data_IF_080645665407
#
_entry.id   IF_080645665407
#
_cell.length_a   1.000
_cell.length_b   1.000
_cell.length_c   1.000
_cell.angle_alpha   90.00
_cell.angle_beta   90.00
_cell.angle_gamma   90.00
#
_symmetry.space_group_name_H-M   'P 1'
#
loop_
_entity.id
_entity.type
_entity.pdbx_description
1 polymer ?
#
# COMPACT_ATOMS: atom_id res chain seq x y z
N UNK A 1 36.32 24.50 15.43
CA UNK A 1 36.43 22.87 14.39
C UNK A 1 35.27 22.40 13.62
N UNK A 2 35.79 22.71 12.00
CA UNK A 2 34.58 22.02 11.35
C UNK A 2 33.90 20.87 11.68
N UNK A 3 32.20 20.90 12.18
CA UNK A 3 31.67 19.67 12.32
C UNK A 3 31.17 19.34 10.73
N UNK A 4 31.78 18.05 10.95
CA UNK A 4 30.76 17.41 9.81
C UNK A 4 29.69 16.80 9.78
N UNK A 5 28.52 16.95 9.01
CA UNK A 5 26.94 16.05 8.93
C UNK A 5 26.94 15.16 9.59
N UNK A 6 25.79 14.78 10.24
CA UNK A 6 25.76 13.42 11.43
C UNK A 6 25.19 12.32 10.70
N UNK A 7 24.67 12.69 8.83
CA UNK A 7 24.27 11.62 8.17
C UNK A 7 25.79 11.59 6.83
N UNK A 8 25.84 10.22 6.51
CA UNK A 8 26.82 10.23 5.56
C UNK A 8 26.22 8.99 4.93
N UNK A 9 26.03 9.23 3.52
CA UNK A 9 25.91 7.99 2.42
C UNK A 9 26.52 7.93 1.52
N UNK A 10 27.28 7.45 1.19
CA UNK A 10 27.79 6.61 0.66
C UNK A 10 27.57 5.19 -0.55
N UNK A 11 28.03 5.88 -1.75
CA UNK A 11 27.63 4.65 -3.12
C UNK A 11 28.92 4.91 -4.00
N UNK A 12 29.50 3.67 -3.91
CA UNK A 12 30.55 3.96 -5.09
C UNK A 12 30.73 2.82 -6.39
N UNK A 13 30.49 3.47 -7.27
CA UNK A 13 29.67 2.20 -8.32
C UNK A 13 30.62 1.52 -8.92
N UNK A 14 29.94 0.13 -9.06
CA UNK A 14 30.81 -0.78 -9.99
C UNK A 14 31.17 0.15 -11.47
N UNK A 15 32.46 -0.26 -11.76
CA UNK A 15 33.15 -0.02 -13.25
C UNK A 15 32.31 -0.55 -14.48
N UNK A 16 32.18 -1.51 -14.17
CA UNK A 16 31.43 -2.56 -14.91
C UNK A 16 29.84 -3.34 -14.76
N UNK A 17 29.20 -2.57 -15.11
CA UNK A 17 27.49 -2.60 -14.55
C UNK A 17 26.89 -4.14 -16.03
N UNK A 18 26.34 -5.15 -15.77
CA UNK A 18 25.98 -5.47 -16.81
C UNK A 18 24.82 -4.93 -17.43
N UNK A 19 24.75 -5.56 -18.76
CA UNK A 19 23.61 -4.98 -19.62
C UNK A 19 21.96 -5.43 -19.87
N UNK A 20 21.83 -6.49 -19.11
CA UNK A 20 20.94 -7.23 -18.93
C UNK A 20 19.98 -8.07 -17.78
N UNK A 21 21.16 -7.56 -16.43
CA UNK A 21 20.92 -8.27 -15.27
C UNK A 21 19.84 -7.52 -14.27
N UNK A 22 19.40 -6.27 -15.10
CA UNK A 22 18.67 -5.23 -14.42
C UNK A 22 17.23 -5.44 -14.56
N UNK A 23 16.91 -6.02 -15.27
CA UNK A 23 15.44 -6.98 -15.42
C UNK A 23 15.17 -8.37 -14.29
N UNK A 24 16.35 -9.00 -14.09
CA UNK A 24 16.25 -10.10 -13.45
C UNK A 24 16.67 -9.59 -11.66
N UNK A 25 17.19 -8.44 -11.61
CA UNK A 25 17.26 -7.65 -10.34
C UNK A 25 16.01 -7.41 -9.52
N UNK A 26 15.37 -7.18 -10.45
CA UNK A 26 13.40 -7.09 -9.93
C UNK A 26 13.05 -7.91 -9.61
N UNK A 27 13.23 -9.18 -10.34
CA UNK A 27 12.82 -10.87 -9.25
C UNK A 27 13.57 -10.96 -7.91
N UNK A 28 14.82 -11.15 -8.04
CA UNK A 28 15.50 -10.86 -7.28
C UNK A 28 15.75 -10.12 -5.82
N UNK A 29 14.96 -9.18 -6.26
CA UNK A 29 14.76 -8.00 -4.61
C UNK A 29 13.17 -8.44 -4.18
N UNK A 30 12.56 -9.10 -4.60
CA UNK A 30 10.65 -9.54 -4.43
C UNK A 30 11.44 -9.67 -2.68
N UNK A 31 12.42 -10.85 -2.54
CA UNK A 31 12.67 -11.33 -1.14
C UNK A 31 12.55 -10.55 -0.06
N UNK A 32 13.95 -9.14 -0.61
CA UNK A 32 13.98 -8.11 0.46
C UNK A 32 12.93 -6.66 0.26
N UNK A 33 12.09 -7.01 -0.10
CA UNK A 33 11.06 -6.18 -0.72
C UNK A 33 10.09 -6.33 0.67
N UNK A 34 9.48 -7.69 0.74
CA UNK A 34 8.67 -8.83 1.93
C UNK A 34 9.37 -8.65 3.06
N UNK A 35 10.84 -8.85 3.62
CA UNK A 35 11.06 -8.26 4.59
C UNK A 35 11.34 -7.30 5.47
N UNK A 36 11.74 -6.67 4.11
CA UNK A 36 11.63 -4.55 4.73
C UNK A 36 10.40 -4.41 4.77
N UNK A 37 9.44 -4.72 4.00
CA UNK A 37 7.66 -4.27 4.60
C UNK A 37 7.66 -4.39 5.92
N UNK A 38 7.68 -5.94 6.52
CA UNK A 38 7.68 -5.65 8.16
C UNK A 38 8.65 -5.24 8.64
N UNK A 39 10.00 -5.04 8.66
CA UNK A 39 11.34 -4.19 8.97
C UNK A 39 10.57 -2.44 9.12
N UNK A 40 10.05 -2.08 8.04
CA UNK A 40 9.60 -0.60 7.95
C UNK A 40 8.42 -0.21 8.98
N UNK A 41 7.33 -1.42 8.78
CA UNK A 41 6.63 -1.46 9.91
C UNK A 41 6.45 -1.55 11.44
N UNK A 42 8.02 -1.99 11.67
CA UNK A 42 8.65 -2.29 13.12
C UNK A 42 9.13 -0.81 13.07
N UNK A 43 9.74 -0.23 12.17
CA UNK A 43 10.85 1.05 12.11
C UNK A 43 9.78 2.41 12.51
N UNK A 44 8.07 2.54 12.03
CA UNK A 44 7.70 3.42 12.27
C UNK A 44 6.92 3.29 13.70
N UNK A 45 6.64 2.38 14.21
CA UNK A 45 5.87 2.30 15.76
C UNK A 45 7.25 2.12 16.94
N UNK A 46 8.68 2.12 16.25
CA UNK A 46 10.15 2.14 16.77
C UNK A 46 10.38 3.95 16.88
N UNK A 47 10.01 4.62 16.04
CA UNK A 47 10.34 5.63 16.08
C UNK A 47 9.28 6.73 16.59
N UNK A 48 7.78 6.14 16.78
CA UNK A 48 7.00 6.60 17.68
C UNK A 48 7.58 6.35 19.20
N UNK A 49 8.16 5.04 19.78
CA UNK A 49 8.80 4.99 20.66
C UNK A 49 9.55 5.98 21.14
N UNK A 50 10.71 6.17 20.40
CA UNK A 50 12.15 6.89 20.64
C UNK A 50 11.67 8.65 20.71
N UNK A 51 9.85 9.09 19.71
CA UNK A 51 9.82 10.14 20.42
C UNK A 51 9.64 10.37 22.02
N UNK A 52 8.56 9.31 22.26
CA UNK A 52 8.37 9.62 23.62
C UNK A 52 9.68 9.64 24.19
N UNK A 53 10.37 8.66 24.21
CA UNK A 53 11.55 8.42 25.24
C UNK A 53 12.69 9.48 24.93
N UNK A 54 12.57 10.01 24.04
CA UNK A 54 13.27 11.48 23.19
C UNK A 54 12.64 12.80 24.27
N UNK A 55 11.42 12.59 23.98
CA UNK A 55 10.50 13.71 24.80
C UNK A 55 10.76 13.58 26.47
N UNK A 56 10.87 12.41 26.91
CA UNK A 56 10.76 12.59 28.54
C UNK A 56 12.89 12.44 28.87
N UNK A 57 13.70 11.45 28.23
CA UNK A 57 14.64 11.09 28.73
C UNK A 57 15.64 12.54 27.97
N UNK A 58 15.32 13.33 26.67
CA UNK A 58 16.33 13.61 26.08
C UNK A 58 17.42 13.01 25.03
N UNK A 59 17.13 11.13 25.18
CA UNK A 59 17.83 10.40 24.61
C UNK A 59 17.16 9.68 23.29
N UNK A 60 18.09 9.40 22.38
CA UNK A 60 17.26 8.20 21.31
C UNK A 60 17.62 6.75 21.88
N UNK A 61 16.82 5.62 22.64
CA UNK A 61 17.10 4.28 22.42
C UNK A 61 18.31 3.78 22.14
N UNK A 62 19.00 3.42 22.55
CA UNK A 62 20.73 2.77 21.36
C UNK A 62 20.36 1.56 20.81
N UNK A 63 19.46 0.97 21.80
CA UNK A 63 18.95 -0.61 20.49
C UNK A 63 17.90 -0.14 19.52
N UNK A 64 16.98 0.77 19.90
CA UNK A 64 15.73 1.61 18.05
C UNK A 64 16.36 2.03 17.73
N UNK A 65 17.67 3.06 17.77
CA UNK A 65 18.10 3.66 16.89
C UNK A 65 19.23 3.11 15.90
N UNK A 66 19.85 1.61 16.79
CA UNK A 66 20.85 1.00 15.86
C UNK A 66 19.82 0.43 15.19
N UNK A 67 18.38 -0.43 15.36
CA UNK A 67 17.74 -0.74 14.67
C UNK A 67 17.48 -0.23 13.11
N UNK A 68 16.53 0.79 13.91
CA UNK A 68 16.41 1.90 12.68
C UNK A 68 16.92 2.26 11.37
N UNK A 69 18.69 2.79 12.08
CA UNK A 69 19.64 3.22 11.09
C UNK A 69 20.15 1.52 10.27
N UNK A 70 19.77 0.52 11.14
CA UNK A 70 19.94 -0.85 10.14
C UNK A 70 18.97 -0.38 9.23
N UNK A 71 17.93 -0.48 9.36
CA UNK A 71 16.60 -0.79 8.43
C UNK A 71 16.96 0.57 6.94
N UNK A 72 17.51 1.53 8.11
CA UNK A 72 17.80 2.40 6.87
C UNK A 72 18.86 1.85 5.74
N UNK A 73 20.10 1.43 6.57
CA UNK A 73 20.99 0.84 5.77
C UNK A 73 21.01 -0.23 4.62
N UNK A 74 19.64 -0.97 5.29
CA UNK A 74 19.29 -2.10 4.38
C UNK A 74 18.52 -1.59 3.20
N UNK A 75 18.05 -0.92 3.30
CA UNK A 75 16.95 -0.05 2.47
C UNK A 75 18.06 0.77 0.96
N UNK A 76 19.01 1.54 1.79
CA UNK A 76 20.36 1.61 1.15
C UNK A 76 20.63 1.09 -0.25
N UNK A 77 20.87 -0.19 0.34
CA UNK A 77 21.52 -1.40 -0.16
C UNK A 77 20.68 -1.75 -1.14
N UNK A 78 20.07 -2.26 -1.09
CA UNK A 78 18.40 -2.35 -2.12
C UNK A 78 18.23 -1.40 -2.79
N UNK A 79 17.86 -0.41 -2.50
CA UNK A 79 18.07 0.91 -3.51
C UNK A 79 18.80 0.61 -4.57
N UNK A 80 20.31 0.92 -3.87
CA UNK A 80 21.42 0.90 -4.75
C UNK A 80 21.87 0.03 -5.73
N UNK A 81 21.02 -0.99 -5.28
CA UNK A 81 21.30 -2.22 -6.24
C UNK A 81 19.87 -2.37 -7.42
N UNK A 82 19.17 -2.00 -7.06
CA UNK A 82 17.63 -2.11 -7.78
C UNK A 82 16.91 -1.24 -8.56
N UNK A 83 16.91 -0.15 -8.09
CA UNK A 83 15.65 1.37 -8.58
C UNK A 83 16.77 2.87 -8.76
N UNK A 84 17.33 3.01 -6.84
CA UNK A 84 17.85 4.08 -6.58
C UNK A 84 18.91 4.70 -7.58
N UNK A 85 19.83 3.63 -8.05
CA UNK A 85 20.87 4.06 -8.52
C UNK A 85 21.42 3.16 -9.82
N UNK A 86 21.00 1.99 -9.10
CA UNK A 86 21.45 0.42 -10.58
C UNK A 86 23.38 0.48 -10.26
N UNK A 87 23.81 0.93 -9.08
CA UNK A 87 25.22 1.37 -8.86
C UNK A 87 26.18 -0.37 -8.68
N UNK A 88 25.16 -1.03 -8.32
CA UNK A 88 26.05 -2.36 -8.04
C UNK A 88 25.13 -3.50 -8.89
N UNK A 89 26.14 -4.84 -8.94
CA UNK A 89 25.35 -5.98 -9.72
C UNK A 89 25.80 -6.82 -8.38
N UNK A 90 26.62 -6.47 -7.17
CA UNK A 90 26.40 -7.37 -6.18
C UNK A 90 25.08 -7.80 -5.54
N UNK A 91 24.52 -8.81 -5.35
CA UNK A 91 23.43 -8.98 -4.67
C UNK A 91 23.65 -8.43 -2.87
N UNK A 92 22.20 -7.89 -2.25
CA UNK A 92 22.11 -7.34 -0.97
C UNK A 92 22.16 -8.52 0.24
N UNK A 93 23.48 -8.22 0.85
CA UNK A 93 23.25 -9.11 2.20
C UNK A 93 22.11 -8.53 3.19
N UNK A 94 21.08 -9.89 3.78
CA UNK A 94 20.03 -9.64 4.58
C UNK A 94 20.77 -8.96 6.24
N UNK A 95 21.24 -8.31 6.69
CA UNK A 95 22.01 -7.88 7.07
C UNK A 95 21.42 -6.37 7.67
N UNK A 96 21.24 -6.21 9.57
CA UNK A 96 20.72 -4.76 9.44
C UNK A 96 22.19 -4.11 9.68
N UNK A 97 23.39 -4.94 9.98
CA UNK A 97 24.93 -4.05 10.03
C UNK A 97 25.25 -3.36 9.06
N UNK A 98 26.59 -2.80 9.75
CA UNK A 98 27.59 -2.07 8.65
C UNK A 98 28.00 -3.20 8.22
N UNK A 99 28.60 -2.95 6.45
CA UNK A 99 29.08 -4.01 5.67
C UNK A 99 30.39 -3.19 4.89
N UNK A 100 31.22 -3.21 5.91
CA UNK A 100 32.32 -2.36 5.13
C UNK A 100 32.43 -2.43 3.69
N UNK A 101 32.79 -3.83 3.17
CA UNK A 101 33.02 -4.19 2.13
C UNK A 101 32.26 -3.94 0.64
N UNK A 102 30.53 -3.72 1.15
CA UNK A 102 29.80 -3.45 0.39
C UNK A 102 29.78 -2.00 0.21
N UNK A 103 29.65 -1.67 -1.54
CA UNK A 103 29.64 -0.39 -2.24
C UNK A 103 28.86 0.72 -2.01
N UNK A 104 27.45 0.28 -1.27
CA UNK A 104 26.27 1.00 -0.39
C UNK A 104 26.81 1.36 0.70
N UNK A 105 26.84 2.40 1.28
CA UNK A 105 27.06 2.34 2.76
C UNK A 105 26.43 4.20 3.52
N UNK A 106 25.56 3.42 5.13
CA UNK A 106 25.27 4.82 5.22
C UNK A 106 25.38 4.60 6.90
N UNK A 107 26.19 6.04 7.11
CA UNK A 107 26.22 5.61 8.70
C UNK A 107 25.67 7.29 9.32
N UNK A 108 25.09 7.18 10.51
CA UNK A 108 24.33 7.98 11.17
C UNK A 108 24.83 8.07 12.55
N UNK A 109 25.51 9.34 12.80
CA UNK A 109 26.20 9.53 14.54
C UNK A 109 25.35 9.61 15.19
N UNK A 110 25.26 8.25 16.40
CA UNK A 110 23.95 8.28 17.27
C UNK A 110 24.75 9.87 18.47
N UNK A 111 23.21 10.48 17.95
CA UNK A 111 23.31 11.96 19.06
C UNK A 111 22.94 11.40 20.20
N UNK A 112 24.16 11.74 20.95
CA UNK A 112 24.13 11.50 22.87
C UNK A 112 23.36 12.54 23.71
N UNK A 113 22.51 13.52 22.92
CA UNK A 113 21.12 14.28 23.19
C UNK A 113 20.69 15.28 22.30
N UNK A 114 19.44 14.75 22.42
CA UNK A 114 17.84 15.44 21.91
C UNK A 114 17.31 16.62 22.21
N UNK A 115 16.86 17.61 22.00
CA UNK A 115 16.64 18.38 22.48
C UNK A 115 14.65 17.55 22.44
N UNK A 116 14.06 18.25 23.50
CA UNK A 116 13.11 17.48 24.27
C UNK A 116 11.34 17.88 23.59
N UNK A 117 11.83 19.64 23.59
CA UNK A 117 10.56 20.48 22.99
C UNK A 117 10.32 20.12 21.70
N UNK A 118 11.87 20.66 21.09
CA UNK A 118 11.44 20.40 19.33
C UNK A 118 11.30 19.08 19.04
N UNK A 119 11.17 17.94 19.34
CA UNK A 119 10.77 17.04 18.83
C UNK A 119 9.38 16.66 18.53
N UNK A 120 8.07 17.90 19.10
CA UNK A 120 6.82 18.25 18.91
C UNK A 120 6.80 18.80 17.63
N UNK A 121 7.78 19.30 17.01
CA UNK A 121 7.39 20.43 16.30
C UNK A 121 7.79 20.16 14.60
N UNK A 122 9.38 19.32 14.98
CA UNK A 122 10.34 19.05 14.20
C UNK A 122 10.30 18.18 13.16
N UNK A 123 9.63 17.01 12.97
CA UNK A 123 8.99 15.61 12.53
C UNK A 123 8.17 16.05 11.63
N UNK A 124 6.87 16.89 12.15
CA UNK A 124 5.80 17.38 10.88
C UNK A 124 5.61 18.84 10.71
N UNK A 125 6.32 19.86 11.75
CA UNK A 125 5.87 21.04 11.22
C UNK A 125 7.30 21.84 10.14
N UNK A 126 8.62 21.69 10.68
CA UNK A 126 9.64 21.65 10.41
C UNK A 126 9.79 20.79 8.85
N UNK A 127 9.47 19.77 8.82
CA UNK A 127 9.77 18.83 7.63
C UNK A 127 8.93 19.34 6.51
N UNK A 128 7.97 19.65 6.80
CA UNK A 128 6.78 20.02 5.67
C UNK A 128 7.14 20.97 4.40
N UNK A 129 8.09 21.32 4.37
CA UNK A 129 8.92 22.00 3.10
C UNK A 129 9.88 21.12 2.74
N UNK A 130 10.35 19.84 3.05
CA UNK A 130 10.74 18.92 2.34
C UNK A 130 10.02 17.98 1.92
N UNK A 131 9.08 17.85 2.76
CA UNK A 131 8.04 17.08 2.27
C UNK A 131 7.08 17.32 1.31
N UNK A 132 6.92 18.61 0.91
CA UNK A 132 6.27 19.00 -0.05
C UNK A 132 6.69 19.11 -1.98
N UNK A 133 8.43 18.88 -1.32
CA UNK A 133 9.12 18.65 -2.32
C UNK A 133 9.72 17.31 -2.58
N UNK A 134 9.67 16.46 -1.65
CA UNK A 134 9.59 14.78 -1.23
C UNK A 134 8.37 14.51 -2.15
N UNK A 135 7.19 14.64 -1.87
CA UNK A 135 5.87 14.53 -2.69
C UNK A 135 6.01 15.28 -4.16
N UNK A 136 6.28 15.93 -4.65
CA UNK A 136 6.63 16.60 -5.55
C UNK A 136 7.33 16.13 -6.73
N UNK A 137 8.57 15.26 -6.15
CA UNK A 137 9.41 14.72 -6.98
C UNK A 137 9.25 12.72 -6.84
N UNK A 138 8.43 12.37 -5.96
CA UNK A 138 8.35 11.02 -5.79
C UNK A 138 6.94 10.69 -6.19
N UNK A 139 5.62 11.43 -6.38
CA UNK A 139 4.55 11.27 -6.73
C UNK A 139 3.81 12.70 -8.01
N UNK A 140 4.66 13.83 -8.02
CA UNK A 140 4.04 14.83 -9.35
C UNK A 140 3.06 15.28 -9.33
N UNK A 141 2.91 15.84 -8.80
CA UNK A 141 1.49 16.97 -8.41
C UNK A 141 0.38 16.10 -8.82
N UNK A 142 -0.62 15.14 -8.69
CA UNK A 142 -2.05 15.54 -8.89
C UNK A 142 -2.60 16.43 -8.61
N UNK A 143 -2.56 17.13 -10.03
CA UNK A 143 -4.12 18.08 -10.14
C UNK A 143 -5.00 17.28 -9.99
N UNK A 144 -5.93 17.97 -8.87
CA UNK A 144 -7.54 18.27 -8.22
C UNK A 144 -7.89 18.59 -9.30
N UNK A 145 -8.31 17.93 -10.24
CA UNK A 145 -9.59 18.22 -11.60
C UNK A 145 -10.46 18.52 -11.23
N UNK A 146 -11.43 19.46 -10.94
CA UNK A 146 -13.05 19.44 -11.04
C UNK A 146 -13.52 19.22 -12.09
N UNK A 147 -13.79 18.25 -12.67
CA UNK A 147 -14.23 17.89 -13.90
C UNK A 147 -15.79 17.26 -13.53
N UNK A 148 -17.48 17.67 -14.08
CA UNK A 148 -18.42 17.40 -13.81
C UNK A 148 -18.68 16.43 -12.90
N UNK A 149 -18.32 16.81 -11.38
CA UNK A 149 -18.97 16.41 -10.09
C UNK A 149 -18.20 15.08 -9.71
N UNK A 150 -17.46 14.61 -9.89
CA UNK A 150 -16.13 13.29 -9.91
C UNK A 150 -14.89 13.54 -9.23
N UNK A 151 -14.63 13.04 -8.55
CA UNK A 151 -12.82 13.19 -8.29
C UNK A 151 -11.97 12.11 -8.60
N UNK A 152 -11.70 12.84 -9.74
CA UNK A 152 -10.45 11.42 -10.66
C UNK A 152 -9.32 12.17 -10.04
N UNK A 153 -8.53 10.45 -9.88
CA UNK A 153 -7.16 10.47 -9.49
C UNK A 153 -6.77 10.33 -10.79
N UNK A 154 -5.95 11.40 -11.50
CA UNK A 154 -5.31 11.09 -12.63
C UNK A 154 -3.64 11.12 -12.03
N UNK A 155 -2.95 9.65 -12.04
CA UNK A 155 -1.82 9.35 -11.69
C UNK A 155 -0.93 10.31 -12.42
N UNK A 156 -0.31 11.26 -11.59
CA UNK A 156 1.51 11.33 -11.79
C UNK A 156 1.91 10.55 -11.52
N UNK A 157 3.20 10.71 -12.20
CA UNK A 157 4.22 9.38 -12.28
C UNK A 157 5.43 10.88 -12.00
N UNK A 158 6.23 10.52 -10.62
CA UNK A 158 7.25 11.75 -9.80
C UNK A 158 8.18 11.91 -11.69
N UNK A 159 9.04 13.21 -11.01
CA UNK A 159 10.12 13.35 -11.55
C UNK A 159 11.41 11.95 -11.98
N UNK A 160 11.31 11.53 -10.64
CA UNK A 160 12.23 10.49 -10.07
C UNK A 160 12.47 9.01 -11.04
N UNK A 161 10.68 8.48 -11.08
CA UNK A 161 10.24 7.55 -12.03
C UNK A 161 10.99 7.59 -13.18
N UNK A 162 10.35 9.04 -14.02
CA UNK A 162 10.80 9.40 -15.29
C UNK A 162 12.34 9.32 -15.81
N UNK A 163 13.17 9.60 -14.80
CA UNK A 163 14.72 9.99 -14.71
C UNK A 163 15.11 8.79 -14.12
N UNK A 164 14.93 7.56 -13.82
CA UNK A 164 15.36 6.46 -13.93
C UNK A 164 14.79 5.50 -14.75
N UNK A 165 13.82 5.97 -15.48
CA UNK A 165 13.57 5.35 -16.51
C UNK A 165 14.43 5.48 -17.67
N UNK A 166 14.13 6.75 -17.69
CA UNK A 166 15.58 7.63 -18.67
C UNK A 166 16.72 6.99 -18.71
N UNK A 167 17.10 6.91 -17.33
CA UNK A 167 18.53 6.42 -17.14
C UNK A 167 18.42 4.87 -17.50
N UNK A 168 17.61 3.90 -17.03
CA UNK A 168 17.50 2.19 -17.58
C UNK A 168 17.63 1.94 -18.88
N UNK A 169 16.75 3.15 -19.89
CA UNK A 169 16.74 2.94 -21.52
C UNK A 169 18.26 3.30 -21.85
N UNK A 170 18.50 4.49 -21.56
CA UNK A 170 20.06 5.08 -21.71
C UNK A 170 21.19 3.54 -21.77
N UNK A 171 21.47 3.34 -20.63
CA UNK A 171 22.19 2.14 -19.82
C UNK A 171 21.73 0.82 -20.76
N UNK A 172 20.74 0.44 -21.39
CA UNK A 172 20.25 -0.43 -22.33
C UNK A 172 20.85 -0.34 -23.39
N UNK A 173 21.11 1.37 -24.03
CA UNK A 173 21.88 0.89 -25.31
C UNK A 173 23.21 1.46 -25.49
N UNK A 174 23.88 1.81 -24.40
CA UNK A 174 25.60 2.49 -23.88
C UNK A 174 25.61 1.17 -23.50
N UNK A 175 25.48 0.82 -22.25
CA UNK A 175 26.07 -0.11 -21.18
C UNK A 175 26.81 0.91 -20.09
N UNK A 176 26.76 2.07 -20.28
CA UNK A 176 27.13 2.74 -19.23
C UNK A 176 26.04 3.76 -18.49
N UNK A 177 25.72 3.97 -17.57
CA UNK A 177 24.77 5.46 -16.75
C UNK A 177 25.78 6.97 -17.09
N UNK A 178 25.46 7.79 -16.84
CA UNK A 178 25.55 8.71 -17.34
C UNK A 178 25.75 9.30 -16.11
N UNK A 179 26.91 9.85 -15.92
CA UNK A 179 27.67 10.50 -14.68
C UNK A 179 26.86 11.32 -14.08
N UNK A 180 26.56 12.45 -14.87
CA UNK A 180 25.49 13.30 -14.59
C UNK A 180 24.30 13.18 -14.01
N UNK A 181 23.62 11.91 -14.32
CA UNK A 181 22.49 11.64 -13.58
C UNK A 181 22.43 10.38 -12.94
N UNK A 182 23.80 10.14 -12.80
CA UNK A 182 23.67 9.19 -11.21
C UNK A 182 24.52 10.15 -10.15
N UNK A 183 25.13 11.05 -10.63
CA UNK A 183 25.52 12.33 -9.61
C UNK A 183 24.10 12.68 -9.20
N UNK A 184 23.62 13.60 -9.91
CA UNK A 184 22.07 13.45 -9.30
C UNK A 184 21.45 12.80 -8.72
N UNK A 185 20.58 11.73 -9.11
CA UNK A 185 20.48 10.55 -8.35
C UNK A 185 20.98 10.43 -7.03
N UNK A 186 22.31 10.04 -6.34
CA UNK A 186 22.65 9.84 -5.49
C UNK A 186 22.51 11.09 -4.48
N UNK A 187 22.91 12.71 -5.36
CA UNK A 187 22.91 13.78 -4.71
C UNK A 187 21.06 13.81 -3.61
N UNK A 188 20.02 13.18 -4.50
CA UNK A 188 18.58 13.17 -3.93
C UNK A 188 18.70 12.55 -2.84
N UNK A 189 19.39 10.94 -3.53
CA UNK A 189 19.33 9.95 -1.76
C UNK A 189 20.30 10.36 -0.91
N UNK A 190 21.12 11.14 -1.01
CA UNK A 190 21.89 11.94 0.56
C UNK A 190 20.72 12.61 0.85
N UNK A 191 19.75 13.52 0.33
CA UNK A 191 19.50 15.00 0.57
C UNK A 191 18.32 13.81 1.69
N UNK A 192 17.34 13.22 0.93
CA UNK A 192 16.19 12.07 1.41
C UNK A 192 16.53 11.49 2.52
N UNK A 193 17.88 11.11 2.62
CA UNK A 193 18.24 10.44 3.67
C UNK A 193 18.29 11.43 4.93
N UNK A 194 18.98 12.64 4.85
CA UNK A 194 18.96 13.71 5.92
C UNK A 194 17.95 14.32 6.21
N UNK A 195 17.04 14.07 5.63
CA UNK A 195 14.99 14.60 5.79
C UNK A 195 14.50 13.32 6.85
N UNK A 196 14.83 12.10 6.44
CA UNK A 196 14.55 10.95 6.65
C UNK A 196 15.12 10.97 8.29
N UNK A 197 16.28 10.71 8.43
CA UNK A 197 17.13 10.89 9.68
C UNK A 197 16.63 12.02 10.38
N UNK A 198 16.47 13.35 9.93
CA UNK A 198 15.94 14.23 10.73
C UNK A 198 14.33 14.10 10.91
N UNK A 199 13.00 13.81 10.25
CA UNK A 199 12.00 13.06 10.27
C UNK A 199 11.54 12.01 11.32
N UNK A 200 12.79 11.05 11.37
CA UNK A 200 12.70 10.49 12.38
C UNK A 200 13.74 10.70 13.76
N UNK A 201 13.84 11.61 14.09
CA UNK A 201 14.69 12.07 15.02
C UNK A 201 15.58 11.69 15.48
N UNK A 202 16.30 11.12 14.82
CA UNK A 202 17.91 10.98 14.76
C UNK A 202 19.01 12.16 14.48
N UNK A 203 18.58 13.28 14.37
CA UNK A 203 19.05 14.13 14.03
C UNK A 203 18.68 15.73 14.40
N UNK A 204 19.15 16.52 15.37
CA UNK A 204 18.16 17.58 15.33
C UNK A 204 18.92 18.87 14.62
N UNK A 205 20.06 18.88 13.82
CA UNK A 205 20.19 19.40 12.61
C UNK A 205 19.38 19.47 11.59
N UNK A 206 18.91 20.69 11.29
CA UNK A 206 17.98 20.71 10.28
C UNK A 206 18.75 20.39 9.05
N UNK A 207 18.08 19.89 7.73
CA UNK A 207 18.38 19.11 6.56
C UNK A 207 18.77 20.57 5.59
N UNK A 208 19.62 20.92 4.72
CA UNK A 208 20.50 21.69 4.15
C UNK A 208 19.22 21.09 2.85
N UNK A 209 18.70 22.57 2.24
CA UNK A 209 18.14 22.05 0.57
C UNK A 209 19.28 22.16 -0.61
N UNK A 210 20.25 20.86 -0.44
CA UNK A 210 21.47 21.20 -1.15
C UNK A 210 21.55 19.59 -1.39
N UNK A 211 21.53 19.35 -2.86
CA UNK A 211 22.21 17.85 -3.69
C UNK A 211 23.24 18.02 -3.52
N UNK A 212 24.02 17.18 -2.65
CA UNK A 212 25.21 16.96 -2.77
C UNK A 212 25.50 16.44 -3.80
N UNK A 213 25.39 16.57 -5.09
CA UNK A 213 25.95 16.10 -6.46
C UNK A 213 27.58 15.92 -6.44
N UNK A 214 28.00 15.06 -6.42
CA UNK A 214 30.05 14.81 -6.25
C UNK A 214 30.27 14.13 -6.08
N UNK A 215 31.64 13.33 -6.44
CA UNK A 215 32.44 12.34 -5.83
C UNK A 215 32.53 13.06 -4.18
N UNK A 216 32.85 14.56 -4.34
CA UNK A 216 33.30 14.77 -2.66
C UNK A 216 32.76 15.64 -1.89
N UNK A 217 31.52 15.53 -2.05
CA UNK A 217 30.75 16.12 -1.35
C UNK A 217 30.16 16.11 -0.07
N UNK A 218 30.91 14.94 0.49
CA UNK A 218 30.61 14.15 2.00
C UNK A 218 31.93 15.05 2.79
N UNK A 219 32.53 16.13 2.30
CA UNK A 219 33.47 16.59 3.29
C UNK A 219 33.01 18.25 3.49
N UNK A 220 32.10 18.71 2.60
CA UNK A 220 31.69 20.20 3.00
C UNK A 220 30.73 21.05 3.93
N UNK A 221 29.70 19.83 4.64
CA UNK A 221 28.71 20.59 5.28
C UNK A 221 29.37 21.10 6.31
N UNK A 222 29.71 22.55 6.72
CA UNK A 222 29.82 23.41 7.85
C UNK A 222 28.29 23.69 8.70
N UNK A 223 27.76 23.65 9.28
CA UNK A 223 26.81 24.18 10.04
C UNK A 223 27.56 25.03 11.40
N UNK A 224 26.69 26.12 11.61
CA UNK A 224 27.06 27.16 12.78
C UNK A 224 25.76 26.62 14.05
N UNK A 225 26.97 26.85 15.06
CA UNK A 225 26.65 26.30 16.62
C UNK A 225 25.83 26.91 17.83
N UNK A 226 24.92 27.25 17.85
CA UNK A 226 23.99 28.04 18.63
C UNK A 226 22.47 27.27 19.66
N UNK A 227 22.45 27.14 20.72
CA UNK A 227 20.91 26.86 21.94
C UNK A 227 20.84 25.51 21.60
N UNK A 228 21.45 24.88 22.99
CA UNK A 228 20.75 23.63 23.83
C UNK A 228 21.05 23.72 25.32
N UNK A 229 20.25 24.11 26.03
CA UNK A 229 20.71 23.88 27.98
C UNK A 229 20.27 22.59 28.69
N UNK A 230 21.58 22.05 29.22
CA UNK A 230 21.50 21.13 30.13
C UNK A 230 20.55 20.51 30.98
N UNK A 231 20.19 19.18 31.26
CA UNK A 231 19.29 18.78 32.57
C UNK A 231 19.66 17.67 33.07
N UNK A 232 19.59 16.96 34.17
CA UNK A 232 20.16 16.44 35.17
C UNK A 232 19.53 14.88 35.18
N UNK A 233 19.65 13.91 36.29
CA UNK A 233 19.22 12.66 36.10
C UNK A 233 18.15 12.52 37.14
N UNK A 234 17.23 11.37 37.62
CA UNK A 234 17.22 9.70 37.22
C UNK A 234 15.68 9.02 38.20
N UNK A 235 15.45 8.13 37.38
CA UNK A 235 14.47 7.62 38.12
C UNK A 235 13.26 6.59 36.95
N UNK A 236 14.06 4.89 37.58
CA UNK A 236 13.12 3.68 37.36
C UNK A 236 12.59 3.17 36.07
N UNK A 237 13.86 2.13 35.76
CA UNK A 237 13.39 1.55 34.44
C UNK A 237 11.91 0.34 34.07
N UNK A 238 11.17 0.02 35.06
CA UNK A 238 10.52 -0.86 34.92
C UNK A 238 9.26 -0.58 34.56
N UNK A 239 8.98 0.78 35.55
CA UNK A 239 7.96 1.37 35.34
C UNK A 239 7.35 2.10 33.58
N UNK A 240 8.50 2.20 33.01
CA UNK A 240 8.45 3.00 31.82
C UNK A 240 8.12 1.85 30.39
N UNK A 241 8.59 0.27 30.96
CA UNK A 241 8.39 -0.91 29.98
C UNK A 241 6.82 -1.23 30.08
N UNK A 242 6.32 -0.94 31.19
CA UNK A 242 4.94 -1.62 31.57
C UNK A 242 3.67 0.04 31.19
N UNK A 243 4.19 1.15 31.45
CA UNK A 243 3.52 2.35 30.09
C UNK A 243 3.78 2.31 28.42
N UNK A 244 5.17 1.67 28.29
CA UNK A 244 5.26 1.45 26.98
C UNK A 244 4.15 0.15 25.90
N UNK A 245 4.46 -0.55 26.93
CA UNK A 245 3.52 -1.86 26.80
C UNK A 245 2.01 -1.45 26.41
N UNK A 246 1.37 -0.52 27.55
CA UNK A 246 0.06 -0.33 27.64
C UNK A 246 -0.32 0.91 25.90
N UNK A 247 0.67 2.06 25.97
CA UNK A 247 0.59 2.12 24.74
C UNK A 247 0.29 1.77 22.90
N UNK A 248 1.09 0.86 23.26
CA UNK A 248 1.28 -0.08 22.29
C UNK A 248 -0.07 -0.79 22.05
N UNK A 249 -0.44 -1.38 23.48
CA UNK A 249 -2.12 -2.02 23.52
C UNK A 249 -3.21 -1.39 23.11
N UNK A 250 -2.93 0.15 23.57
CA UNK A 250 -4.19 1.42 23.46
C UNK A 250 -4.59 1.62 21.67
N UNK A 251 -2.89 1.56 21.28
CA UNK A 251 -3.00 2.43 19.81
C UNK A 251 -3.57 1.19 19.17
N UNK A 252 -3.01 -0.23 19.01
CA UNK A 252 -3.52 -1.45 18.39
C UNK A 252 -4.98 -1.40 18.47
N UNK A 253 -5.42 -1.16 19.55
CA UNK A 253 -7.25 -1.20 19.85
C UNK A 253 -8.16 -0.33 19.21
N UNK A 254 -7.05 0.82 19.61
CA UNK A 254 -7.91 2.32 18.67
C UNK A 254 -7.84 1.88 17.18
N UNK A 255 -7.11 1.08 16.36
CA UNK A 255 -7.28 0.92 15.43
C UNK A 255 -8.31 -0.06 15.25
N UNK A 256 -7.96 -1.33 15.70
CA UNK A 256 -9.44 -2.60 15.73
C UNK A 256 -10.69 -2.01 15.99
N UNK A 257 -10.88 -0.99 16.94
CA UNK A 257 -12.11 -0.81 17.60
C UNK A 257 -12.78 0.54 16.25
N UNK A 258 -12.01 1.25 15.63
CA UNK A 258 -11.84 1.87 14.24
C UNK A 258 -12.46 1.48 13.01
N UNK A 259 -12.02 -0.14 12.54
CA UNK A 259 -12.33 -0.59 11.53
C UNK A 259 -13.59 -1.22 12.04
N UNK A 260 -13.42 -2.05 13.03
CA UNK A 260 -14.75 -2.91 13.28
C UNK A 260 -15.72 -1.57 13.33
N UNK A 261 -15.79 -0.68 13.68
CA UNK A 261 -17.32 0.58 13.84
C UNK A 261 -17.61 1.07 12.73
N UNK A 262 -15.99 1.16 11.41
CA UNK A 262 -16.43 1.08 10.17
C UNK A 262 -17.10 0.32 9.40
N UNK A 263 -17.04 -0.96 9.65
CA UNK A 263 -17.61 -2.21 9.46
C UNK A 263 -19.22 -2.19 9.91
N UNK A 264 -19.06 -2.25 10.77
CA UNK A 264 -20.32 -2.45 12.12
C UNK A 264 -21.61 -1.14 11.08
N UNK A 265 -20.87 0.20 11.74
CA UNK A 265 -21.82 1.17 10.08
C UNK A 265 -22.09 1.15 9.08
N UNK A 266 -21.10 1.13 7.96
CA UNK A 266 -21.11 0.45 6.70
C UNK A 266 -22.15 -1.12 6.89
N UNK A 267 -22.44 -1.90 7.90
CA UNK A 267 -23.21 -3.49 7.51
C UNK A 267 -24.76 -2.70 7.42
N UNK A 268 -24.60 -1.33 8.82
CA UNK A 268 -26.14 -1.23 8.87
C UNK A 268 -26.73 -0.14 8.13
N UNK A 269 -25.84 0.66 7.41
CA UNK A 269 -26.54 1.87 6.97
C UNK A 269 -26.34 1.50 4.86
N UNK A 270 -25.62 0.55 4.50
CA UNK A 270 -25.43 0.32 3.05
C UNK A 270 -26.28 -0.74 2.55
N UNK A 271 -26.99 -1.80 3.57
CA UNK A 271 -27.65 -2.42 3.12
C UNK A 271 -29.25 -2.15 2.89
N UNK A 272 -29.94 -2.53 1.80
CA UNK A 272 -31.57 -2.41 1.89
C UNK A 272 -32.25 -3.00 2.61
N UNK A 273 -33.49 -2.48 3.03
CA UNK A 273 -34.69 -3.49 3.10
C UNK A 273 -34.51 -4.95 3.75
N UNK A 274 -33.98 -6.08 2.46
CA UNK A 274 -34.02 -6.77 2.53
C UNK A 274 -32.19 -7.36 2.52
N UNK A 275 -31.58 -6.86 3.03
CA UNK A 275 -30.42 -6.96 3.81
C UNK A 275 -29.18 -6.97 2.65
N UNK A 276 -29.63 -6.72 1.38
CA UNK A 276 -28.55 -6.59 0.26
C UNK A 276 -27.87 -5.38 0.36
N UNK A 277 -26.36 -5.33 0.04
CA UNK A 277 -25.43 -4.31 -0.47
C UNK A 277 -25.59 -4.24 -1.87
N UNK A 278 -26.04 -3.03 -2.22
CA UNK A 278 -26.54 -2.89 -4.07
C UNK A 278 -25.29 -1.96 -4.63
N UNK A 279 -24.73 -2.35 -6.24
CA UNK A 279 -24.66 -1.46 -6.63
C UNK A 279 -25.67 -0.68 -7.66
N UNK A 280 -24.73 0.56 -7.83
CA UNK A 280 -25.82 1.48 -8.79
C UNK A 280 -26.38 0.78 -10.41
N UNK A 281 -27.34 1.05 -10.88
CA UNK A 281 -27.60 0.49 -12.06
C UNK A 281 -26.88 1.31 -12.95
N UNK A 282 -26.26 -0.10 -14.23
CA UNK A 282 -25.13 0.62 -14.89
C UNK A 282 -25.84 -0.15 -16.20
N UNK A 283 -25.84 1.11 -17.44
CA UNK A 283 -26.43 0.92 -18.94
C UNK A 283 -25.35 -0.13 -19.75
N UNK A 284 -25.50 -1.18 -20.12
CA UNK A 284 -24.76 -2.24 -21.39
C UNK A 284 -25.22 -2.35 -22.58
N UNK A 285 -24.47 -2.07 -23.69
CA UNK A 285 -24.66 -2.17 -24.88
C UNK A 285 -23.77 -2.73 -25.57
N UNK A 286 -23.85 -4.00 -26.31
CA UNK A 286 -22.81 -4.98 -26.80
C UNK A 286 -23.91 -4.91 -27.94
N UNK A 287 -23.02 -5.08 -29.08
CA UNK A 287 -23.35 -5.67 -30.31
C UNK A 287 -23.00 -7.02 -30.45
N UNK A 288 -22.58 -7.86 -29.60
CA UNK A 288 -22.74 -9.06 -29.64
C UNK A 288 -23.93 -10.05 -29.47
N UNK A 289 -23.78 -11.40 -29.33
CA UNK A 289 -24.89 -11.99 -28.94
C UNK A 289 -24.99 -12.51 -27.53
N UNK A 290 -23.56 -12.18 -26.78
CA UNK A 290 -23.87 -12.49 -25.27
C UNK A 290 -22.61 -11.86 -24.43
N UNK A 291 -23.23 -10.91 -23.12
CA UNK A 291 -22.74 -10.03 -22.42
C UNK A 291 -22.41 -11.78 -21.24
N UNK A 292 -20.83 -11.45 -20.88
CA UNK A 292 -20.36 -12.47 -20.11
C UNK A 292 -19.50 -11.84 -19.16
N UNK A 293 -19.74 -12.10 -17.80
CA UNK A 293 -18.92 -11.57 -16.54
C UNK A 293 -17.77 -12.28 -16.31
N UNK A 294 -16.85 -11.34 -15.82
CA UNK A 294 -15.42 -11.92 -15.46
C UNK A 294 -16.10 -13.29 -14.51
N UNK A 295 -14.89 -14.22 -14.32
CA UNK A 295 -15.00 -14.96 -13.77
C UNK A 295 -14.99 -14.69 -12.07
N UNK A 296 -15.59 -15.19 -11.08
CA UNK A 296 -15.65 -14.88 -9.83
C UNK A 296 -15.45 -15.80 -9.00
N UNK A 297 -13.94 -15.73 -8.06
CA UNK A 297 -13.28 -16.53 -7.70
C UNK A 297 -13.27 -16.97 -5.91
N UNK A 298 -14.12 -17.81 -5.43
CA UNK A 298 -14.98 -17.91 -4.33
C UNK A 298 -14.35 -18.88 -3.55
N UNK A 299 -13.21 -19.40 -3.75
CA UNK A 299 -12.67 -20.41 -2.91
C UNK A 299 -11.93 -20.42 -1.56
N UNK A 300 -11.34 -19.17 -1.82
CA UNK A 300 -10.23 -18.05 -1.05
C UNK A 300 -11.41 -18.09 0.95
N UNK A 301 -12.43 -17.54 -0.02
CA UNK A 301 -13.83 -16.74 0.85
C UNK A 301 -14.52 -18.21 2.13
N UNK A 302 -14.37 -17.79 3.33
CA UNK A 302 -14.60 -17.95 4.49
C UNK A 302 -16.31 -18.49 3.86
N UNK A 303 -17.02 -19.88 4.11
CA UNK A 303 -18.15 -20.16 3.93
C UNK A 303 -19.65 -19.39 4.73
N UNK A 304 -18.75 -18.80 6.35
CA UNK A 304 -19.99 -17.61 7.00
C UNK A 304 -19.87 -16.56 6.27
N UNK A 305 -18.91 -16.01 5.54
CA UNK A 305 -19.14 -14.58 4.85
C UNK A 305 -20.07 -14.77 3.16
N UNK A 306 -19.68 -16.15 3.09
CA UNK A 306 -20.56 -16.09 1.83
C UNK A 306 -22.33 -15.88 1.90
N UNK A 307 -23.16 -15.03 1.53
CA UNK A 307 -24.53 -14.63 1.36
C UNK A 307 -24.93 -15.23 -0.13
N UNK A 308 -26.39 -14.59 -0.48
CA UNK A 308 -26.95 -14.59 -1.41
C UNK A 308 -26.47 -12.97 -2.45
N UNK A 309 -26.54 -13.68 -3.53
CA UNK A 309 -26.35 -12.78 -4.63
C UNK A 309 -27.63 -12.59 -5.79
N UNK A 310 -27.99 -11.16 -5.70
CA UNK A 310 -29.02 -10.88 -6.16
C UNK A 310 -28.77 -9.87 -7.40
N UNK A 311 -28.88 -10.54 -8.74
CA UNK A 311 -28.84 -9.22 -10.49
C UNK A 311 -30.01 -9.59 -10.65
N UNK A 312 -30.40 -7.81 -10.96
CA UNK A 312 -31.85 -7.48 -11.47
C UNK A 312 -30.74 -6.93 -13.10
N UNK A 313 -31.97 -7.37 -14.07
CA UNK A 313 -31.51 -7.34 -15.37
C UNK A 313 -32.86 -6.21 -15.55
N UNK A 314 -33.17 -5.38 -16.21
CA UNK A 314 -34.00 -4.43 -17.26
C UNK A 314 -34.01 -4.60 -18.63
N UNK A 315 -34.58 -4.70 -19.72
CA UNK A 315 -34.27 -4.67 -21.05
C UNK A 315 -35.41 -4.13 -21.73
N UNK A 316 -35.78 -4.15 -22.87
CA UNK A 316 -37.20 -4.05 -23.74
C UNK A 316 -37.75 -5.23 -24.43
N UNK A 317 -36.18 -6.14 -24.68
CA UNK A 317 -36.64 -7.32 -25.17
C UNK A 317 -36.74 -8.26 -24.03
N UNK A 318 -36.84 -9.43 -24.51
CA UNK A 318 -36.93 -10.64 -23.33
C UNK A 318 -35.01 -10.82 -23.32
N UNK A 319 -34.52 -11.19 -22.27
CA UNK A 319 -33.59 -11.55 -22.25
C UNK A 319 -33.15 -12.73 -20.78
N UNK A 320 -32.68 -13.33 -20.95
CA UNK A 320 -32.05 -14.15 -20.42
C UNK A 320 -30.80 -14.32 -19.34
N UNK A 321 -30.64 -14.30 -18.12
CA UNK A 321 -29.58 -14.54 -17.42
C UNK A 321 -29.78 -15.77 -16.96
N UNK A 322 -28.27 -16.23 -16.83
CA UNK A 322 -27.91 -17.44 -16.32
C UNK A 322 -26.52 -16.89 -15.19
N UNK A 323 -26.13 -18.13 -14.10
CA UNK A 323 -25.58 -18.40 -13.34
C UNK A 323 -24.78 -19.93 -13.70
N UNK A 324 -23.66 -20.16 -13.84
CA UNK A 324 -22.80 -21.64 -14.07
C UNK A 324 -21.53 -21.86 -13.54
N UNK A 325 -21.53 -22.77 -13.35
CA UNK A 325 -19.74 -22.99 -13.36
C UNK A 325 -18.78 -22.17 -14.85
N UNK A 326 -17.61 -21.19 -14.34
CA UNK A 326 -17.29 -21.58 -15.24
C UNK A 326 -16.80 -21.77 -16.18
N UNK A 327 -16.92 -23.33 -16.05
CA UNK A 327 -16.40 -24.51 -16.94
C UNK A 327 -17.33 -24.82 -17.93
N UNK A 328 -18.68 -24.89 -17.37
CA UNK A 328 -19.29 -25.44 -18.27
C UNK A 328 -19.99 -24.29 -19.45
N UNK A 329 -19.82 -22.92 -18.90
CA UNK A 329 -20.35 -21.62 -19.32
C UNK A 329 -19.35 -21.10 -19.97
N UNK A 330 -17.95 -22.00 -20.36
CA UNK A 330 -16.81 -21.87 -21.26
C UNK A 330 -17.15 -22.80 -22.47
N UNK A 331 -17.38 -23.88 -21.93
CA UNK A 331 -18.47 -24.76 -23.00
C UNK A 331 -19.25 -24.35 -23.80
N UNK A 332 -20.48 -23.80 -23.05
CA UNK A 332 -21.58 -23.42 -23.57
C UNK A 332 -21.47 -22.04 -24.93
N UNK A 333 -20.36 -21.61 -24.53
CA UNK A 333 -19.89 -20.21 -24.97
C UNK A 333 -18.77 -20.70 -26.46
N UNK A 334 -18.37 -21.81 -26.17
CA UNK A 334 -17.56 -22.39 -27.59
C UNK A 334 -17.71 -22.13 -28.86
N UNK A 335 -17.13 -21.23 -29.51
CA UNK A 335 -17.51 -20.54 -30.78
C UNK A 335 -18.48 -19.72 -30.90
N UNK A 336 -18.26 -19.27 -29.61
CA UNK A 336 -19.88 -17.95 -29.60
C UNK A 336 -19.53 -16.26 -29.91
N UNK A 337 -19.26 -15.40 -30.25
CA UNK A 337 -19.14 -13.98 -30.12
C UNK A 337 -19.51 -14.02 -28.82
N UNK A 338 -19.24 -13.38 -27.76
CA UNK A 338 -19.21 -12.64 -26.69
C UNK A 338 -18.46 -11.64 -26.59
N UNK A 339 -18.92 -10.66 -25.55
CA UNK A 339 -18.47 -9.45 -25.23
C UNK A 339 -18.19 -9.58 -23.69
N UNK A 340 -17.40 -9.28 -23.02
CA UNK A 340 -16.21 -9.79 -21.53
C UNK A 340 -16.27 -8.57 -20.73
N UNK A 341 -17.11 -8.36 -19.87
CA UNK A 341 -16.42 -7.56 -18.89
C UNK A 341 -16.52 -7.44 -17.83
N UNK A 342 -15.29 -6.76 -17.04
CA UNK A 342 -15.09 -6.96 -15.77
C UNK A 342 -16.17 -6.26 -14.52
N UNK A 343 -16.74 -6.99 -13.86
CA UNK A 343 -17.62 -6.49 -12.56
C UNK A 343 -16.91 -4.72 -11.83
N UNK A 344 -15.58 -5.25 -11.61
CA UNK A 344 -14.88 -4.16 -11.06
C UNK A 344 -14.56 -2.86 -12.22
N UNK A 345 -14.20 -3.12 -13.28
CA UNK A 345 -13.43 -2.15 -13.92
C UNK A 345 -14.05 -2.48 -15.24
N UNK A 346 -14.65 -0.69 -15.67
CA UNK A 346 -15.57 -1.10 -17.24
C UNK A 346 -14.82 -1.11 -18.76
N UNK A 347 -13.44 -1.62 -18.40
CA UNK A 347 -12.48 -2.48 -19.56
C UNK A 347 -13.69 -3.62 -20.22
N UNK A 348 -14.45 -3.15 -21.46
CA UNK A 348 -14.57 -4.57 -22.30
C UNK A 348 -13.21 -4.71 -22.95
N UNK A 349 -13.22 -6.30 -22.99
CA UNK A 349 -12.61 -7.18 -23.88
C UNK A 349 -13.17 -8.04 -24.89
N UNK A 350 -12.72 -7.63 -25.96
CA UNK A 350 -13.52 -8.16 -27.07
C UNK A 350 -12.67 -9.34 -27.47
N UNK A 351 -13.19 -10.32 -27.33
CA UNK A 351 -12.73 -11.75 -27.95
C UNK A 351 -13.72 -11.88 -29.59
N UNK A 352 -12.93 -12.46 -30.50
CA UNK A 352 -13.51 -12.95 -31.94
C UNK A 352 -13.42 -14.08 -32.31
N UNK A 353 -14.30 -15.01 -31.75
CA UNK A 353 -14.57 -16.16 -32.37
C UNK A 353 -15.71 -16.42 -33.22
N UNK A 354 -15.21 -17.48 -34.72
CA UNK A 354 -16.34 -18.00 -35.79
C UNK A 354 -17.59 -18.04 -35.24
N UNK A 355 -18.64 -17.56 -35.98
CA UNK A 355 -19.83 -17.70 -35.90
C UNK A 355 -20.56 -19.40 -35.76
N UNK A 356 -21.04 -19.30 -34.56
CA UNK A 356 -21.74 -21.20 -34.29
C UNK A 356 -23.26 -20.71 -33.90
N UNK A 357 -24.30 -21.48 -34.18
CA UNK A 357 -25.70 -20.79 -33.42
C UNK A 357 -25.75 -20.99 -31.95
N UNK A 358 -26.16 -20.16 -31.42
CA UNK A 358 -26.22 -20.53 -29.55
C UNK A 358 -27.32 -21.80 -29.71
N UNK A 359 -27.18 -22.90 -28.81
CA UNK A 359 -28.03 -23.32 -28.31
C UNK A 359 -28.99 -22.63 -27.32
N UNK A 360 -30.40 -22.78 -27.48
CA UNK A 360 -31.52 -22.54 -26.67
C UNK A 360 -30.83 -21.96 -24.84
N UNK A 361 -30.09 -20.94 -24.70
CA UNK A 361 -30.00 -21.14 -23.01
C UNK A 361 -30.90 -22.26 -22.03
N UNK A 362 -32.17 -21.40 -22.35
CA UNK A 362 -33.49 -22.43 -21.13
C UNK A 362 -33.39 -24.13 -21.36
N UNK A 363 -32.96 -24.61 -22.47
CA UNK A 363 -32.78 -25.99 -22.81
C UNK A 363 -31.84 -26.94 -21.91
N UNK A 364 -30.53 -25.89 -21.66
CA UNK A 364 -29.10 -25.84 -20.64
C UNK A 364 -29.42 -26.51 -19.13
N UNK A 365 -29.29 -27.82 -18.87
CA UNK A 365 -29.27 -28.45 -17.58
C UNK A 365 -28.04 -27.74 -16.36
N UNK A 366 -27.08 -27.00 -17.20
CA UNK A 366 -25.79 -27.22 -16.22
C UNK A 366 -26.20 -26.04 -15.65
N UNK A 367 -27.16 -24.76 -15.67
CA UNK A 367 -27.18 -23.32 -15.31
C UNK A 367 -27.80 -23.74 -13.84
N UNK A 368 -27.01 -23.04 -12.81
CA UNK A 368 -27.05 -23.30 -11.53
C UNK A 368 -28.46 -22.23 -11.17
N UNK A 369 -28.70 -21.36 -11.44
CA UNK A 369 -29.90 -20.31 -11.37
C UNK A 369 -29.99 -19.69 -12.84
N UNK A 370 -31.03 -19.30 -13.24
CA UNK A 370 -31.62 -18.71 -14.58
C UNK A 370 -32.90 -18.14 -14.65
N UNK A 371 -33.40 -17.15 -15.12
CA UNK A 371 -34.23 -16.13 -15.65
C UNK A 371 -34.37 -15.96 -16.85
N UNK A 372 -35.92 -15.67 -17.59
CA UNK A 372 -35.81 -15.04 -18.92
C UNK A 372 -37.41 -14.67 -18.80
N UNK A 373 -37.31 -13.87 -19.70
CA UNK A 373 -38.57 -12.61 -19.07
C UNK A 373 -38.39 -11.25 -20.06
N UNK A 374 -39.46 -10.35 -20.45
CA UNK A 374 -39.64 -9.00 -20.90
C UNK A 374 -39.49 -8.26 -19.25
N UNK A 375 -38.92 -7.05 -19.98
CA UNK A 375 -38.91 -6.12 -18.75
C UNK A 375 -37.80 -6.04 -17.61
N UNK A 376 -38.21 -6.16 -16.25
CA UNK A 376 -37.14 -6.41 -15.05
C UNK A 376 -37.53 -7.81 -14.86
N UNK A 377 -36.37 -8.00 -14.79
CA UNK A 377 -35.84 -9.50 -14.09
C UNK A 377 -34.63 -9.55 -12.85
N UNK A 378 -35.35 -10.36 -12.14
CA UNK A 378 -34.50 -10.30 -10.98
C UNK A 378 -34.14 -12.19 -10.72
N UNK A 379 -32.75 -12.61 -10.55
CA UNK A 379 -32.33 -13.86 -10.43
C UNK A 379 -31.32 -13.85 -8.76
N UNK A 380 -31.98 -14.66 -8.21
CA UNK A 380 -31.56 -14.62 -6.54
C UNK A 380 -30.97 -15.96 -6.71
N UNK A 381 -29.77 -15.83 -6.27
CA UNK A 381 -28.82 -16.90 -6.31
C UNK A 381 -27.76 -17.38 -4.92
N UNK A 382 -28.28 -17.76 -4.09
CA UNK A 382 -27.09 -18.88 -3.18
C UNK A 382 -25.72 -19.30 -3.28
N UNK A 383 -25.07 -18.26 -3.08
CA UNK A 383 -23.51 -18.46 -3.71
C UNK A 383 -22.74 -19.63 -2.79
N UNK A 384 -22.61 -20.18 -3.23
CA UNK A 384 -21.37 -21.65 -2.94
C UNK A 384 -20.03 -21.11 -3.33
N UNK A 385 -19.33 -22.23 -2.84
CA UNK A 385 -17.45 -21.84 -3.21
C UNK A 385 -17.52 -22.54 -4.28
N UNK A 386 -16.52 -21.65 -5.31
CA UNK A 386 -16.05 -22.36 -6.53
C UNK A 386 -15.62 -21.53 -7.64
N UNK A 387 -15.71 -21.46 -8.89
CA UNK A 387 -15.64 -20.59 -9.63
C UNK A 387 -16.87 -20.26 -10.45
N UNK A 388 -17.35 -19.15 -11.34
CA UNK A 388 -18.93 -18.40 -11.48
C UNK A 388 -18.83 -17.93 -12.27
N UNK A 389 -19.59 -18.14 -13.49
CA UNK A 389 -19.59 -16.82 -14.19
C UNK A 389 -21.20 -16.66 -14.61
N UNK A 390 -21.38 -15.21 -14.94
CA UNK A 390 -22.75 -14.68 -14.92
C UNK A 390 -22.83 -14.40 -16.50
N UNK A 391 -24.03 -14.72 -17.15
CA UNK A 391 -24.35 -14.76 -18.52
C UNK A 391 -25.29 -14.17 -19.09
N UNK A 392 -25.64 -13.06 -19.84
CA UNK A 392 -26.78 -12.21 -20.23
C UNK A 392 -26.97 -12.31 -21.64
N UNK A 393 -28.07 -12.62 -22.40
CA UNK A 393 -28.18 -12.70 -23.79
C UNK A 393 -29.91 -12.67 -23.94
N UNK A 394 -30.21 -12.09 -25.45
CA UNK A 394 -31.29 -12.22 -25.55
C UNK A 394 -32.15 -13.12 -25.50
N UNK A 395 -33.35 -13.31 -25.05
CA UNK A 395 -33.76 -15.26 -25.25
C UNK A 395 -33.98 -15.34 -26.51
N UNK A 396 -34.18 -14.86 -27.33
CA UNK A 396 -33.97 -15.29 -29.04
C UNK A 396 -32.42 -15.60 -29.34
N UNK A 397 -31.66 -15.64 -28.82
CA UNK A 397 -30.08 -15.76 -29.04
C UNK A 397 -29.63 -15.10 -30.21
N UNK A 398 -30.67 -13.31 -30.45
CA UNK A 398 -30.19 -12.78 -31.23
C UNK A 398 -28.75 -11.52 -30.93
N UNK A 399 -28.28 -11.06 -31.85
CA UNK A 399 -27.26 -10.23 -31.69
C UNK A 399 -28.09 -8.57 -30.85
N UNK A 400 -27.16 -8.05 -30.18
CA UNK A 400 -27.44 -6.61 -30.16
C UNK A 400 -27.99 -6.47 -28.19
N UNK A 401 -27.37 -6.94 -27.52
CA UNK A 401 -28.09 -6.75 -26.21
C UNK A 401 -27.93 -5.13 -25.63
N UNK A 402 -29.24 -4.72 -24.86
CA UNK A 402 -29.02 -3.67 -24.41
C UNK A 402 -30.10 -3.23 -23.39
N UNK A 403 -29.26 -3.63 -21.80
CA UNK A 403 -29.76 -3.62 -20.89
C UNK A 403 -28.80 -2.84 -19.34
N UNK A 404 -30.12 -2.75 -18.97
CA UNK A 404 -29.93 -1.93 -17.23
C UNK A 404 -29.73 -2.96 -16.46
N UNK A 405 -28.16 -3.02 -15.83
CA UNK A 405 -28.21 -4.06 -14.60
C UNK A 405 -27.46 -3.85 -12.77
N UNK A 406 -28.09 -4.23 -12.09
CA UNK A 406 -27.43 -3.69 -10.87
C UNK A 406 -27.31 -4.82 -9.92
N UNK A 407 -26.12 -4.98 -9.27
CA UNK A 407 -25.87 -6.50 -8.44
C UNK A 407 -26.28 -6.12 -6.73
N UNK A 408 -26.78 -6.97 -6.17
CA UNK A 408 -26.67 -7.15 -4.70
C UNK A 408 -26.31 -8.23 -3.88
N UNK A 409 -25.65 -7.82 -3.08
CA UNK A 409 -24.94 -9.30 -2.38
C UNK A 409 -25.18 -8.97 -0.67
N UNK A 410 -25.89 -9.97 0.14
CA UNK A 410 -25.53 -10.11 1.14
C UNK A 410 -23.99 -10.85 1.69
N UNK A 411 -23.56 -10.18 2.62
CA UNK A 411 -22.60 -10.78 3.22
C UNK A 411 -22.39 -10.99 4.83
N UNK A 412 -22.95 -11.89 5.46
CA UNK A 412 -23.71 -11.95 7.20
C UNK A 412 -22.07 -12.23 7.43
N UNK A 413 -21.51 -12.39 7.10
CA UNK A 413 -20.12 -12.51 7.86
C UNK A 413 -19.58 -10.89 8.65
N UNK A 414 -20.18 -9.63 7.90
CA UNK A 414 -19.44 -8.49 8.03
C UNK A 414 -19.92 -7.90 9.19
N UNK A 415 -20.82 -8.25 9.63
CA UNK A 415 -20.88 -7.50 11.19
C UNK A 415 -20.32 -8.50 12.39
N UNK A 416 -19.78 -10.12 12.28
CA UNK A 416 -19.85 -10.49 12.92
C UNK A 416 -18.15 -10.15 12.90
N UNK A 417 -17.37 -9.90 11.91
CA UNK A 417 -16.22 -9.35 12.21
C UNK A 417 -16.09 -7.98 12.66
N UNK A 418 -16.62 -6.88 12.18
CA UNK A 418 -16.49 -5.82 12.85
C UNK A 418 -16.89 -5.43 14.49
N UNK A 419 -17.68 -6.35 14.85
CA UNK A 419 -18.10 -7.07 16.50
C UNK A 419 -16.64 -7.49 16.41
N UNK A 420 -15.92 -8.66 16.31
CA UNK A 420 -15.24 -9.07 16.91
C UNK A 420 -13.69 -8.12 16.85
N UNK A 421 -13.74 -7.12 16.05
CA UNK A 421 -12.91 -6.23 15.56
C UNK A 421 -12.87 -5.49 16.50
N UNK A 422 -14.29 -4.43 16.77
CA UNK A 422 -14.69 -3.71 18.32
C UNK A 422 -14.04 -4.42 19.30
N UNK A 423 -14.63 -5.10 19.27
CA UNK A 423 -14.91 -6.25 21.12
C UNK A 423 -12.66 -6.15 21.50
N UNK A 424 -12.44 -6.89 20.33
CA UNK A 424 -11.02 -6.77 20.44
C UNK A 424 -10.50 -5.62 20.65
N UNK A 425 -10.77 -4.48 20.05
CA UNK A 425 -9.84 -3.35 20.06
C UNK A 425 -10.31 -2.79 21.60
N UNK A 426 -11.73 -2.95 21.75
CA UNK A 426 -11.91 -2.60 23.19
C UNK A 426 -11.12 -3.09 24.39
N UNK A 427 -11.04 -4.46 24.23
CA UNK A 427 -9.95 -5.28 25.38
C UNK A 427 -8.88 -4.79 25.62
N UNK A 428 -7.90 -4.51 24.32
CA UNK A 428 -6.71 -3.68 23.94
C UNK A 428 -6.70 -2.41 24.62
N UNK A 429 -7.38 -1.66 24.06
CA UNK A 429 -7.76 -0.18 25.37
C UNK A 429 -7.82 -0.32 26.18
N UNK A 430 -8.11 -0.94 27.22
CA UNK A 430 -8.45 -1.35 28.45
C UNK A 430 -7.61 -1.69 29.17
N UNK A 431 -6.97 -3.02 28.49
CA UNK A 431 -5.29 -3.29 29.38
C UNK A 431 -4.53 -2.30 28.83
N UNK A 432 -4.61 -1.78 27.82
CA UNK A 432 -3.71 -0.74 27.71
C UNK A 432 -4.02 0.04 28.57
N UNK A 433 -4.82 1.21 28.48
CA UNK A 433 -5.06 1.95 29.67
C UNK A 433 -4.80 1.48 31.20
N UNK A 434 -5.21 0.52 31.55
CA UNK A 434 -4.91 0.08 32.46
C UNK A 434 -3.20 -0.14 33.24
N UNK A 435 -2.56 -0.87 31.84
CA UNK A 435 -1.19 -1.17 32.35
C UNK A 435 -0.60 0.53 32.37
N UNK A 436 -1.01 1.51 31.94
CA UNK A 436 -0.71 2.87 32.02
C UNK A 436 -1.12 3.43 32.85
N UNK A 437 -1.77 3.07 33.23
CA UNK A 437 -2.48 3.11 35.02
C UNK A 437 -1.73 2.84 35.87
N UNK A 438 -1.57 1.61 35.85
CA UNK A 438 -0.32 0.78 36.81
C UNK A 438 0.90 1.44 36.57
N UNK A 439 1.63 2.05 35.65
CA UNK A 439 2.76 2.07 35.09
C UNK A 439 3.05 3.64 36.39
N UNK A 440 1.88 4.57 36.16
CA UNK A 440 1.71 6.09 36.42
C UNK A 440 1.16 5.72 37.91
N UNK A 441 0.72 5.29 38.90
CA UNK A 441 0.48 4.67 39.83
C UNK A 441 1.68 4.83 41.19
N UNK A 442 1.88 6.42 41.65
CA UNK A 442 2.82 6.32 42.76
C UNK A 442 2.09 5.34 44.01
N UNK A 443 2.80 4.15 44.84
CA UNK A 443 3.11 3.64 45.54
C UNK A 443 2.90 5.26 47.24
N UNK A 444 2.12 5.08 47.55
CA UNK A 444 2.38 5.94 48.99
C UNK A 444 3.22 4.94 49.76
N UNK A 445 3.91 5.19 50.11
CA UNK A 445 5.09 4.97 50.96
C UNK A 445 4.11 4.73 52.66
N UNK A 446 3.94 3.61 53.05
CA UNK A 446 3.87 2.95 54.57
C UNK A 446 4.76 2.92 55.30
#
# INVERSE_FOLDING_TARGET
>A
MASTYPVRLEGRPDAELSQWLWLVKWFLVIPHLVVLAFLWTAFWVLTVFAFFAILITGRYPRSVFDFNVGVMRWSWRVAFYAYGALGTDRYPPFSLGEEPDYPATLHVDYPERLSRGLVLVKSWLLAIPHYVVIGFFLGGAGYVGWRWGETVLLGGSGLITVLVLIGAVILLFTGKFPCGVQDFVLGMDRWVVRVGAYATLMTDKYPPFRLDAGPNAAEQTTVDESAAPPARPVGSAGRVTVVVLGVLATLVGLGLAGGGGVLVWADQTQKDLAGYIQTGTQHFSTGTQVLRFEDVDLRGIPYWMLGDVRVRVRSDRPVFVGIGHSGDVARYLAGVRYDQISMMTPRMYRQEWMSQQIAPPEQQPFWYAATSGSGQQQLDWDVQRGQWAVVVLNSDTSAGLDVDMSFGATVPGLYAVGIMLLGTGVIAITVGVLLQYVGLRRRAEA
#
